data_IF_750871615912
#
_entry.id   IF_750871615912
#
_cell.length_a   1.000
_cell.length_b   1.000
_cell.length_c   1.000
_cell.angle_alpha   90.00
_cell.angle_beta   90.00
_cell.angle_gamma   90.00
#
_symmetry.space_group_name_H-M   'P 1'
#
loop_
_entity.id
_entity.type
_entity.pdbx_description
1 polymer ?
#
# COMPACT_ATOMS: atom_id res chain seq x y z
N UNK A 1 21.81 -19.28 22.64
CA UNK A 1 21.78 -18.10 23.28
C UNK A 1 20.57 -18.08 23.86
N UNK A 2 20.60 -18.32 25.15
CA UNK A 2 18.86 -17.93 25.61
C UNK A 2 18.55 -16.65 26.25
N UNK A 3 17.42 -15.89 25.24
CA UNK A 3 16.73 -14.80 26.09
C UNK A 3 15.76 -15.19 26.98
N UNK A 4 16.44 -14.51 28.30
CA UNK A 4 15.90 -14.28 29.58
C UNK A 4 15.23 -13.10 29.58
N UNK A 5 13.59 -13.59 29.37
CA UNK A 5 13.02 -12.27 29.85
C UNK A 5 12.93 -11.99 31.53
N UNK A 6 12.91 -10.72 31.48
CA UNK A 6 12.86 -10.19 32.72
C UNK A 6 11.21 -10.05 33.06
N UNK A 7 10.82 -10.40 34.21
CA UNK A 7 9.44 -9.91 34.38
C UNK A 7 9.63 -8.62 34.65
N UNK A 8 8.18 -7.60 34.20
CA UNK A 8 7.50 -6.48 34.77
C UNK A 8 6.70 -6.85 35.87
N UNK A 9 7.76 -5.97 36.90
CA UNK A 9 7.17 -5.80 38.67
C UNK A 9 5.95 -4.44 38.09
N UNK A 10 4.58 -4.79 38.29
CA UNK A 10 3.77 -3.26 38.51
C UNK A 10 3.34 -3.81 40.06
N UNK A 11 3.32 -3.12 40.79
CA UNK A 11 2.89 -2.55 42.19
C UNK A 11 2.23 -1.34 42.11
N UNK A 12 0.86 -1.66 41.87
CA UNK A 12 0.57 -0.07 42.18
C UNK A 12 -0.74 -0.48 42.52
N UNK A 13 -1.73 -0.92 43.73
CA UNK A 13 -2.71 -0.82 44.22
C UNK A 13 -3.22 0.48 44.91
N UNK A 14 -4.26 1.01 44.36
CA UNK A 14 -4.69 2.12 44.83
C UNK A 14 -6.63 2.30 44.26
N UNK A 15 -7.05 1.91 44.80
CA UNK A 15 -8.54 2.08 45.20
C UNK A 15 -9.05 3.31 44.53
N UNK A 16 -10.80 3.04 43.95
CA UNK A 16 -11.43 4.02 44.03
C UNK A 16 -13.11 3.44 43.52
N UNK A 17 -14.19 3.02 44.25
CA UNK A 17 -15.07 3.01 43.74
C UNK A 17 -16.14 4.03 43.19
N UNK A 18 -16.77 3.68 42.34
CA UNK A 18 -17.75 4.56 41.43
C UNK A 18 -18.57 3.81 40.47
N UNK A 19 -19.71 4.75 40.25
CA UNK A 19 -21.33 3.70 40.60
C UNK A 19 -21.66 2.92 39.07
N UNK A 20 -22.63 2.41 39.38
CA UNK A 20 -23.45 1.41 38.81
C UNK A 20 -24.34 2.42 37.98
N UNK A 21 -23.75 1.63 36.32
CA UNK A 21 -24.56 2.40 35.22
C UNK A 21 -25.40 1.26 34.59
N UNK A 22 -26.73 1.80 34.90
CA UNK A 22 -27.28 0.91 33.81
C UNK A 22 -27.51 0.94 32.66
N UNK A 23 -27.45 -0.45 32.42
CA UNK A 23 -27.80 -1.20 31.04
C UNK A 23 -28.98 -0.34 30.27
N UNK A 24 -28.91 0.45 29.29
CA UNK A 24 -29.86 0.44 28.03
C UNK A 24 -29.71 -0.40 26.89
N UNK A 25 -30.44 -1.28 26.85
CA UNK A 25 -30.50 -2.31 25.56
C UNK A 25 -30.93 -1.42 24.43
N UNK A 26 -29.92 -1.17 23.46
CA UNK A 26 -30.45 -0.93 21.78
C UNK A 26 -30.31 -2.07 21.16
N UNK A 27 -31.55 -2.45 20.53
CA UNK A 27 -32.02 -3.01 19.24
C UNK A 27 -30.77 -2.38 18.43
N UNK A 28 -30.41 -3.62 17.95
CA UNK A 28 -29.29 -4.03 16.64
C UNK A 28 -30.50 -4.36 15.15
N UNK A 29 -30.53 -3.12 14.41
CA UNK A 29 -31.28 -3.20 13.11
C UNK A 29 -30.82 -2.05 11.80
N UNK A 30 -29.69 -2.95 11.05
CA UNK A 30 -29.25 -2.00 10.38
C UNK A 30 -28.72 -2.78 9.45
N UNK A 31 -29.03 -3.88 8.56
CA UNK A 31 -28.25 -4.39 7.18
C UNK A 31 -28.28 -3.06 6.33
N UNK A 32 -26.60 -2.24 6.05
CA UNK A 32 -25.91 -1.67 5.27
C UNK A 32 -25.38 -2.04 4.37
N UNK A 33 -25.88 -2.55 3.41
CA UNK A 33 -25.44 -2.87 2.02
C UNK A 33 -24.40 -1.77 1.88
N UNK A 34 -22.83 -1.78 1.82
CA UNK A 34 -21.76 -1.26 1.01
C UNK A 34 -22.02 -1.55 -0.48
N UNK A 35 -22.87 -0.76 -1.06
CA UNK A 35 -22.25 -1.01 -2.61
C UNK A 35 -21.30 -0.58 -3.22
N UNK A 36 -20.54 -0.99 -3.66
CA UNK A 36 -18.66 -0.49 -4.13
C UNK A 36 -18.99 0.73 -5.20
N UNK A 37 -19.50 1.89 -4.64
CA UNK A 37 -18.95 3.16 -5.40
C UNK A 37 -17.57 2.87 -6.41
N UNK A 38 -17.81 2.22 -7.81
CA UNK A 38 -16.63 2.33 -8.76
C UNK A 38 -16.74 3.55 -9.31
N UNK A 39 -15.56 4.44 -8.70
CA UNK A 39 -15.11 5.44 -9.41
C UNK A 39 -14.46 5.54 -10.65
N UNK A 40 -14.93 5.65 -11.50
CA UNK A 40 -14.45 5.61 -12.83
C UNK A 40 -12.92 5.78 -13.14
N UNK A 41 -12.40 5.08 -13.65
CA UNK A 41 -10.90 5.00 -14.17
C UNK A 41 -11.44 5.54 -15.84
N UNK A 42 -11.77 5.95 -16.26
CA UNK A 42 -12.14 6.87 -17.94
C UNK A 42 -11.57 8.05 -17.79
N UNK A 43 -10.40 8.04 -18.29
CA UNK A 43 -10.13 9.29 -18.95
C UNK A 43 -8.77 8.93 -19.43
N UNK A 44 -8.19 8.25 -20.43
CA UNK A 44 -7.44 8.16 -21.65
C UNK A 44 -7.49 7.92 -22.66
N UNK A 45 -8.71 7.99 -23.08
CA UNK A 45 -9.04 7.52 -24.36
C UNK A 45 -9.73 8.26 -25.54
N UNK A 46 -9.32 10.27 -25.20
CA UNK A 46 -9.93 10.78 -26.04
C UNK A 46 -8.96 11.69 -26.81
N UNK A 47 -8.22 11.12 -27.43
CA UNK A 47 -7.09 11.44 -28.42
C UNK A 47 -7.64 11.04 -29.77
N UNK A 48 -8.67 9.99 -29.87
CA UNK A 48 -8.14 9.39 -31.09
C UNK A 48 -9.55 9.19 -32.18
N UNK A 49 -10.48 10.03 -31.99
CA UNK A 49 -11.77 9.86 -32.83
C UNK A 49 -12.29 11.28 -32.82
N UNK A 50 -10.93 11.98 -34.24
CA UNK A 50 -11.59 12.84 -34.84
C UNK A 50 -11.17 12.56 -36.20
N UNK A 51 -11.64 12.32 -36.97
CA UNK A 51 -11.11 12.16 -39.22
C UNK A 51 -11.40 10.69 -39.30
N UNK A 52 -12.74 10.67 -39.33
CA UNK A 52 -13.97 9.38 -40.36
C UNK A 52 -15.17 10.02 -40.37
N UNK A 53 -14.65 11.02 -41.89
CA UNK A 53 -15.76 11.24 -43.28
C UNK A 53 -14.84 10.28 -44.02
N UNK A 54 -15.36 9.65 -44.94
CA UNK A 54 -15.22 9.72 -46.51
C UNK A 54 -13.45 9.05 -46.58
N UNK A 55 -13.53 7.66 -46.98
CA UNK A 55 -12.78 7.11 -48.03
C UNK A 55 -12.28 5.61 -48.02
N UNK A 56 -12.62 4.69 -48.29
CA UNK A 56 -12.29 3.19 -49.17
C UNK A 56 -11.22 2.66 -48.19
N UNK A 57 -11.63 1.41 -48.51
CA UNK A 57 -10.82 -0.11 -47.20
C UNK A 57 -9.62 -0.13 -48.41
N UNK A 58 -8.66 0.75 -47.83
CA UNK A 58 -7.18 0.16 -47.91
C UNK A 58 -7.02 -1.10 -47.29
N UNK A 59 -7.08 -2.87 -47.42
CA UNK A 59 -6.49 -2.99 -46.37
C UNK A 59 -4.67 -2.74 -46.30
N UNK A 60 -4.56 -2.36 -45.65
CA UNK A 60 -2.93 -2.26 -44.44
C UNK A 60 -2.96 -3.23 -43.82
N UNK A 61 -2.29 -3.97 -44.12
CA UNK A 61 -1.84 -5.33 -43.39
C UNK A 61 -0.64 -4.14 -41.87
N UNK A 62 -0.85 -4.04 -40.77
CA UNK A 62 0.35 -3.24 -39.91
C UNK A 62 1.29 -4.31 -39.85
N UNK A 63 2.12 -3.77 -40.32
CA UNK A 63 3.53 -4.29 -40.44
C UNK A 63 3.83 -3.92 -38.70
N UNK A 64 3.14 -4.81 -37.89
CA UNK A 64 3.89 -4.18 -36.51
C UNK A 64 5.03 -4.63 -36.37
N UNK A 65 6.19 -3.79 -36.43
CA UNK A 65 7.74 -4.37 -36.61
C UNK A 65 7.70 -5.33 -35.38
N UNK A 66 8.66 -6.51 -35.60
CA UNK A 66 9.07 -7.34 -34.49
C UNK A 66 9.70 -6.75 -33.63
N UNK A 67 10.24 -5.68 -33.13
CA UNK A 67 11.28 -5.08 -32.46
C UNK A 67 9.96 -4.04 -31.77
N UNK A 68 8.72 -3.80 -31.91
CA UNK A 68 7.90 -3.24 -31.01
C UNK A 68 7.06 -4.79 -30.44
N UNK A 69 7.05 -5.38 -30.81
CA UNK A 69 6.47 -7.00 -30.03
C UNK A 69 7.31 -7.00 -28.91
N UNK A 70 9.04 -6.91 -29.02
CA UNK A 70 9.78 -7.15 -28.02
C UNK A 70 9.84 -6.30 -26.94
N UNK A 71 9.44 -4.98 -27.59
CA UNK A 71 9.79 -4.30 -26.35
C UNK A 71 8.40 -4.00 -25.82
N UNK A 72 7.14 -4.61 -26.72
CA UNK A 72 6.08 -4.40 -25.57
C UNK A 72 6.27 -5.56 -25.03
N UNK A 73 6.56 -6.72 -24.97
CA UNK A 73 6.95 -7.59 -23.96
C UNK A 73 7.75 -7.60 -23.32
N UNK A 74 9.09 -6.81 -23.05
CA UNK A 74 9.68 -6.50 -22.07
C UNK A 74 9.09 -5.62 -21.08
N UNK A 75 7.90 -4.48 -21.24
CA UNK A 75 7.46 -3.65 -20.56
C UNK A 75 6.07 -4.04 -19.75
N UNK A 76 5.91 -5.24 -20.33
CA UNK A 76 4.30 -5.99 -20.36
C UNK A 76 4.57 -6.76 -19.05
N UNK A 77 6.04 -7.58 -18.70
CA UNK A 77 5.73 -8.56 -17.30
C UNK A 77 5.67 -7.93 -16.27
N UNK A 78 5.81 -6.86 -15.62
CA UNK A 78 5.50 -6.04 -14.29
C UNK A 78 4.71 -5.37 -13.77
N UNK A 79 3.34 -5.59 -14.31
CA UNK A 79 1.88 -4.70 -13.72
C UNK A 79 0.89 -5.26 -13.72
N UNK A 80 0.88 -7.36 -13.46
CA UNK A 80 -0.25 -7.63 -13.45
C UNK A 80 -0.88 -7.49 -11.80
N UNK A 81 -0.10 -7.07 -11.04
CA UNK A 81 -0.56 -6.49 -10.04
C UNK A 81 -1.25 -5.25 -9.80
N UNK A 82 -2.80 -5.42 -9.63
CA UNK A 82 -4.15 -4.35 -9.18
C UNK A 82 -4.31 -3.79 -7.84
N UNK A 83 -4.16 -4.67 -6.85
CA UNK A 83 -4.03 -3.94 -5.48
C UNK A 83 -3.03 -4.62 -4.42
N UNK A 84 -3.06 -4.25 -3.11
CA UNK A 84 -2.48 -4.79 -2.08
C UNK A 84 -3.43 -5.31 -0.76
N UNK A 85 -2.84 -6.50 -0.74
CA UNK A 85 -4.33 -6.90 0.33
C UNK A 85 -3.15 -6.67 1.58
N UNK A 86 -4.21 -6.18 2.51
CA UNK A 86 -3.06 -6.07 4.07
C UNK A 86 -3.67 -7.85 4.72
N UNK A 87 -2.64 -8.42 5.57
CA UNK A 87 -2.66 -9.21 6.24
C UNK A 87 -2.17 -9.75 7.62
N UNK A 88 -2.05 -10.25 8.10
CA UNK A 88 -1.66 -10.02 10.18
C UNK A 88 -0.45 -10.44 9.19
N UNK A 89 0.43 -11.22 9.02
CA UNK A 89 1.96 -11.89 8.60
C UNK A 89 2.55 -10.87 7.62
N UNK A 90 1.75 -9.64 6.43
CA UNK A 90 2.38 -9.20 5.46
C UNK A 90 1.73 -8.94 4.77
N UNK A 91 1.94 -8.64 3.21
CA UNK A 91 1.07 -8.30 1.97
C UNK A 91 1.28 -9.08 1.60
N UNK A 92 -0.16 -9.41 0.56
CA UNK A 92 -0.67 -10.11 -0.54
C UNK A 92 -0.81 -9.60 -1.60
N UNK A 93 -0.85 -9.81 -2.85
CA UNK A 93 -0.79 -9.24 -4.15
C UNK A 93 -2.11 -9.33 -4.39
N UNK A 94 -3.02 -8.74 -5.03
CA UNK A 94 -4.30 -9.37 -6.21
C UNK A 94 -3.53 -8.53 -7.57
N UNK A 95 -3.90 -9.81 -8.51
CA UNK A 95 -3.56 -9.92 -10.01
C UNK A 95 -4.53 -9.26 -10.30
N UNK A 96 -4.83 -8.66 -11.58
CA UNK A 96 -5.56 -8.59 -12.46
C UNK A 96 -7.09 -9.64 -12.97
N UNK A 97 -6.40 -10.77 -13.14
CA UNK A 97 -7.00 -12.25 -13.18
C UNK A 97 -8.51 -11.67 -11.92
N UNK A 98 -8.10 -11.43 -10.63
CA UNK A 98 -8.97 -11.44 -9.11
C UNK A 98 -7.97 -12.77 -8.41
N UNK A 99 -6.99 -13.37 -9.08
CA UNK A 99 -5.84 -14.01 -7.95
C UNK A 99 -5.34 -13.24 -6.95
N UNK A 100 -4.98 -14.10 -5.80
CA UNK A 100 -3.85 -13.45 -4.74
C UNK A 100 -3.32 -14.25 -4.68
N UNK A 101 -1.46 -14.05 -4.52
CA UNK A 101 -0.45 -13.99 -4.79
C UNK A 101 0.32 -13.69 -3.08
N UNK A 102 0.93 -14.72 -3.43
CA UNK A 102 2.30 -13.70 -1.39
C UNK A 102 2.91 -12.67 -2.04
N UNK A 103 3.28 -12.10 -1.16
CA UNK A 103 3.98 -10.95 -1.30
C UNK A 103 5.24 -10.71 -0.37
N UNK A 104 5.00 -10.17 0.60
CA UNK A 104 5.98 -10.40 1.79
C UNK A 104 5.30 -10.55 3.03
N UNK A 105 6.50 -10.68 3.95
CA UNK A 105 5.99 -10.96 5.41
C UNK A 105 6.99 -9.69 6.05
N UNK A 106 5.96 -9.83 6.98
CA UNK A 106 6.79 -8.32 8.15
C UNK A 106 8.05 -9.03 8.40
N UNK A 107 8.16 -10.22 9.02
CA UNK A 107 9.48 -10.72 9.12
C UNK A 107 11.16 -10.44 8.58
N UNK A 108 10.80 -10.62 6.97
CA UNK A 108 11.50 -10.21 6.30
C UNK A 108 11.81 -8.74 5.84
N UNK A 109 10.76 -7.80 5.98
CA UNK A 109 11.27 -6.75 6.64
C UNK A 109 12.40 -5.85 6.98
N UNK A 110 13.21 -5.74 5.95
CA UNK A 110 14.98 -4.94 6.53
C UNK A 110 15.03 -3.60 6.71
N UNK A 111 14.21 -3.12 5.83
CA UNK A 111 14.19 -1.50 5.71
C UNK A 111 12.46 -0.97 5.33
N UNK A 112 12.31 0.27 6.45
CA UNK A 112 11.28 1.10 5.75
C UNK A 112 11.72 1.99 5.03
N UNK A 113 10.98 2.84 4.57
CA UNK A 113 11.19 4.24 3.79
C UNK A 113 9.90 5.06 4.29
N UNK A 114 9.83 6.42 3.74
CA UNK A 114 8.87 6.99 2.74
C UNK A 114 9.23 8.24 2.10
N UNK A 115 8.52 8.57 1.21
CA UNK A 115 9.15 9.42 0.15
C UNK A 115 7.55 10.06 -0.23
N UNK A 116 7.54 11.54 -0.44
CA UNK A 116 6.78 12.29 -1.33
C UNK A 116 7.02 11.97 -2.63
N UNK A 117 6.11 11.63 -3.80
CA UNK A 117 5.96 11.73 -5.08
C UNK A 117 5.46 12.91 -5.26
N UNK A 118 6.03 13.65 -6.45
CA UNK A 118 5.35 14.85 -6.87
C UNK A 118 4.57 14.16 -8.47
N UNK A 119 3.45 14.18 -8.46
CA UNK A 119 3.01 14.17 -9.30
C UNK A 119 1.84 15.33 -9.71
N UNK A 120 3.38 16.62 -10.34
CA UNK A 120 2.58 18.30 -10.69
C UNK A 120 1.52 18.45 -10.05
N UNK A 121 0.23 17.89 -9.85
CA UNK A 121 -0.81 18.83 -9.70
C UNK A 121 -0.58 18.64 -7.63
N UNK A 122 -0.52 17.21 -7.39
CA UNK A 122 -0.66 16.83 -5.70
C UNK A 122 0.81 16.00 -5.70
N UNK A 123 1.62 15.72 -4.55
CA UNK A 123 1.85 14.75 -3.93
C UNK A 123 1.10 13.65 -3.27
N UNK A 124 1.64 13.05 -3.47
CA UNK A 124 1.50 11.31 -3.31
C UNK A 124 2.50 11.00 -2.03
N UNK A 125 2.04 10.29 -0.87
CA UNK A 125 3.10 9.58 -0.22
C UNK A 125 3.27 8.14 0.06
N UNK A 126 4.63 7.48 -0.49
CA UNK A 126 4.90 6.43 -0.91
C UNK A 126 5.13 5.89 0.21
N UNK A 127 4.98 4.28 0.61
CA UNK A 127 5.85 3.30 1.86
C UNK A 127 6.85 2.35 1.10
N UNK A 128 7.77 2.36 1.42
CA UNK A 128 8.82 1.41 0.38
C UNK A 128 8.87 0.56 1.45
N UNK A 129 9.07 -0.82 1.23
CA UNK A 129 9.43 -1.93 1.90
C UNK A 129 10.83 -2.55 1.12
N UNK A 130 11.33 -2.90 2.07
CA UNK A 130 12.96 -3.06 1.42
C UNK A 130 12.89 -4.63 2.21
N UNK A 131 12.64 -6.03 1.73
CA UNK A 131 13.25 -7.22 1.89
C UNK A 131 14.52 -8.14 1.45
N UNK A 132 14.59 -9.27 1.93
CA UNK A 132 15.74 -10.16 1.00
C UNK A 132 15.00 -10.65 -0.57
N UNK A 133 13.69 -10.61 -0.50
CA UNK A 133 13.47 -11.22 -1.85
C UNK A 133 13.20 -9.71 -3.06
N UNK A 134 13.46 -8.28 -2.81
CA UNK A 134 12.61 -7.01 -3.46
C UNK A 134 12.77 -5.70 -2.33
N UNK A 135 11.90 -4.99 -3.13
CA UNK A 135 11.82 -3.92 -2.84
C UNK A 135 10.23 -3.63 -3.64
N UNK A 136 9.10 -3.18 -2.28
CA UNK A 136 7.73 -3.03 -2.71
C UNK A 136 7.32 -1.75 -2.15
N UNK A 137 6.71 -1.20 -3.26
CA UNK A 137 5.98 0.37 -2.56
C UNK A 137 4.28 0.21 -3.05
N UNK A 138 4.44 1.21 -1.63
CA UNK A 138 2.62 1.05 -1.66
C UNK A 138 2.25 2.55 -1.56
N UNK A 139 1.54 2.90 -1.94
CA UNK A 139 1.57 4.69 -2.12
C UNK A 139 0.14 4.62 -2.09
N UNK A 140 -0.06 6.23 -1.39
CA UNK A 140 -1.19 6.06 -0.64
C UNK A 140 -2.29 5.96 -1.00
N UNK A 141 -2.77 6.34 -2.49
CA UNK A 141 -4.00 6.26 -3.09
C UNK A 141 -4.27 4.50 -2.69
N UNK A 142 -3.53 3.55 -2.49
CA UNK A 142 -3.92 2.46 -2.54
C UNK A 142 -4.60 2.30 -1.21
N UNK A 143 -5.87 0.88 -1.07
CA UNK A 143 -6.12 0.67 0.41
C UNK A 143 -5.71 0.27 1.29
N UNK A 144 -4.44 -0.61 0.81
CA UNK A 144 -3.58 -1.55 1.70
C UNK A 144 -2.51 -0.41 2.22
N UNK A 145 -2.76 0.94 2.29
CA UNK A 145 -1.52 2.09 2.88
C UNK A 145 -2.34 2.39 4.25
N UNK A 146 -3.71 2.64 4.34
CA UNK A 146 -4.24 3.03 5.80
C UNK A 146 -3.83 1.86 6.63
N UNK A 147 -4.19 0.17 5.94
CA UNK A 147 -4.28 -0.65 6.39
C UNK A 147 -2.54 -0.74 7.32
N UNK A 148 -1.90 -0.33 6.68
CA UNK A 148 -0.19 -0.45 7.04
C UNK A 148 -0.02 0.67 7.95
N UNK A 149 -0.98 1.71 8.87
CA UNK A 149 -1.13 1.84 10.10
C UNK A 149 -0.65 1.30 10.92
N UNK A 150 -1.33 0.44 11.35
CA UNK A 150 -2.02 -0.54 12.26
C UNK A 150 -0.60 -1.51 12.39
N UNK A 151 -0.03 -1.87 11.24
CA UNK A 151 0.72 -3.00 10.85
C UNK A 151 2.31 -2.46 11.62
N UNK A 152 2.40 -1.34 11.05
CA UNK A 152 3.89 -0.61 11.29
C UNK A 152 3.94 -0.23 12.76
N UNK A 153 2.56 0.64 13.57
CA UNK A 153 2.59 -0.03 14.84
C UNK A 153 2.95 -1.11 15.71
N UNK A 154 2.34 -1.57 15.45
CA UNK A 154 2.20 -3.31 16.07
C UNK A 154 3.78 -4.01 15.62
N UNK A 155 4.00 -3.94 14.80
CA UNK A 155 5.27 -4.87 13.94
C UNK A 155 6.36 -3.98 14.23
N UNK A 156 6.22 -2.52 14.41
CA UNK A 156 7.42 -2.18 14.11
C UNK A 156 8.10 -0.81 15.67
N UNK A 157 6.60 -0.78 16.07
CA UNK A 157 6.83 0.57 17.30
C UNK A 157 6.77 1.93 16.04
N UNK A 158 6.26 2.22 15.14
CA UNK A 158 6.40 3.28 14.11
C UNK A 158 4.76 3.71 14.63
N UNK A 159 5.16 5.23 15.46
CA UNK A 159 4.28 5.90 15.40
C UNK A 159 3.17 6.90 14.60
N UNK A 160 1.91 6.76 14.64
CA UNK A 160 1.47 7.29 12.85
C UNK A 160 2.02 8.84 12.69
N UNK A 161 2.59 9.08 14.10
CA UNK A 161 2.90 10.85 13.76
C UNK A 161 4.09 11.18 12.15
N UNK A 162 4.52 9.85 11.57
CA UNK A 162 5.88 10.00 10.60
C UNK A 162 5.00 10.55 9.88
N UNK A 163 3.70 9.93 9.23
CA UNK A 163 2.73 10.47 8.50
C UNK A 163 2.86 12.07 8.12
N UNK A 164 2.71 12.97 9.07
CA UNK A 164 2.21 14.19 9.81
C UNK A 164 3.43 14.91 9.14
N UNK A 165 4.27 14.38 9.67
CA UNK A 165 5.89 14.87 9.26
C UNK A 165 6.42 14.68 8.16
N UNK A 166 5.56 13.63 7.54
CA UNK A 166 6.28 13.83 5.88
C UNK A 166 5.47 14.59 4.84
N UNK A 167 3.94 14.85 5.08
CA UNK A 167 3.11 16.10 4.99
C UNK A 167 3.27 17.44 5.34
N UNK A 168 4.46 17.49 6.25
CA UNK A 168 4.30 19.09 6.91
C UNK A 168 4.57 20.02 5.39
N UNK A 169 6.07 19.48 5.00
CA UNK A 169 6.81 20.31 3.75
C UNK A 169 6.56 19.54 2.26
N UNK A 170 5.32 20.89 1.42
CA UNK A 170 4.72 20.34 0.67
C UNK A 170 6.23 20.56 -0.60
N UNK A 171 6.24 19.97 -0.97
CA UNK A 171 7.05 20.34 -2.41
C UNK A 171 8.40 19.96 -2.26
N UNK A 172 8.56 19.24 -1.45
CA UNK A 172 9.95 18.44 -0.91
C UNK A 172 9.88 17.20 -1.11
N UNK A 173 11.03 16.60 -1.79
CA UNK A 173 11.11 14.89 -1.55
C UNK A 173 11.36 14.25 -0.23
N UNK A 174 10.73 14.56 0.71
CA UNK A 174 10.66 14.41 2.00
C UNK A 174 11.04 12.46 1.71
N UNK A 175 12.05 11.98 1.82
CA UNK A 175 12.79 11.16 2.01
C UNK A 175 12.85 10.58 3.31
N UNK A 176 12.59 9.96 4.12
CA UNK A 176 12.74 9.63 4.99
C UNK A 176 13.03 8.18 5.74
N UNK A 177 13.70 7.68 6.23
CA UNK A 177 13.98 6.06 6.85
C UNK A 177 13.05 5.79 8.57
N UNK A 178 12.10 5.18 8.13
CA UNK A 178 11.46 5.02 9.23
C UNK A 178 11.64 3.82 9.97
N UNK A 179 12.19 3.06 9.59
CA UNK A 179 13.16 1.09 10.16
C UNK A 179 13.89 0.76 9.28
N UNK A 180 15.17 0.72 10.19
CA UNK A 180 15.94 -0.28 9.39
C UNK A 180 16.70 -1.69 10.60
N UNK A 181 16.69 -2.66 9.83
CA UNK A 181 16.93 -4.13 10.65
C UNK A 181 18.51 -3.75 10.98
N UNK A 182 19.28 -3.84 12.27
CA UNK A 182 20.45 -3.89 12.23
C UNK A 182 20.83 -5.22 11.40
N UNK A 183 21.99 -5.05 10.88
CA UNK A 183 22.66 -6.01 9.91
C UNK A 183 23.78 -6.40 11.08
N UNK A 184 23.34 -7.40 11.76
CA UNK A 184 24.39 -8.35 12.33
C UNK A 184 25.47 -8.28 11.59
N UNK A 185 26.21 -7.76 11.45
CA UNK A 185 27.86 -7.84 10.78
C UNK A 185 28.15 -9.22 11.69
N UNK A 186 28.22 -10.26 11.52
CA UNK A 186 29.07 -11.41 12.19
C UNK A 186 30.55 -10.88 11.92
N UNK A 187 31.21 -10.16 12.72
CA UNK A 187 32.70 -10.15 12.58
C UNK A 187 33.41 -11.44 13.46
#
# INVERSE_FOLDING_TARGET
>A
MRCRNKPWNSEGSIHKAGPDIHLLDNPVTGEGQCEPITVLNCHVSCVLKAVRASHRPIQETPMTSRLVQIIAKLFSRKRDIVNFLSAAEGIDFRLRDGSVVPGFRWSQVTRIETCKIDLMVYDEVALRFTTDKGRYEILEGHTAFQECFAHLEQQFGLSPEWYFQVMENAFETNHRVLYQKESIRSN
#
